data_IF_135760567306
#
_entry.id   IF_135760567306
#
_cell.length_a   1.000
_cell.length_b   1.000
_cell.length_c   1.000
_cell.angle_alpha   90.00
_cell.angle_beta   90.00
_cell.angle_gamma   90.00
#
_symmetry.space_group_name_H-M   'P 1'
#
loop_
_entity.id
_entity.type
_entity.pdbx_description
1 polymer ?
#
# COMPACT_ATOMS: atom_id res chain seq x y z
N UNK A 1 -20.02 -15.74 14.08
CA UNK A 1 -19.88 -14.90 13.28
C UNK A 1 -18.40 -14.07 13.95
N UNK A 2 -17.63 -14.15 13.00
CA UNK A 2 -16.59 -13.12 13.12
C UNK A 2 -15.88 -12.49 14.58
N UNK A 3 -14.60 -12.11 14.59
CA UNK A 3 -13.32 -12.65 14.08
C UNK A 3 -12.23 -13.41 15.19
N UNK A 4 -11.19 -14.08 14.76
CA UNK A 4 -9.78 -14.25 15.75
C UNK A 4 -8.58 -15.36 15.01
N UNK A 5 -9.02 -14.70 13.14
CA UNK A 5 -8.21 -15.54 12.26
C UNK A 5 -7.61 -14.73 11.85
N UNK A 6 -6.62 -14.46 12.55
CA UNK A 6 -5.28 -13.48 12.51
C UNK A 6 -4.70 -12.99 13.81
N UNK A 7 -3.88 -14.10 14.06
CA UNK A 7 -2.21 -13.51 14.39
C UNK A 7 -1.56 -14.82 14.97
N UNK A 8 -0.47 -15.79 14.26
CA UNK A 8 0.30 -16.26 14.85
C UNK A 8 1.40 -17.54 13.48
N UNK A 9 2.29 -16.96 13.16
CA UNK A 9 2.99 -17.90 12.08
C UNK A 9 4.78 -17.36 12.48
N UNK A 10 4.88 -16.43 12.84
CA UNK A 10 5.96 -16.47 12.85
C UNK A 10 6.67 -16.67 14.48
N UNK A 11 7.26 -17.52 14.63
CA UNK A 11 7.86 -17.29 16.07
C UNK A 11 8.39 -19.20 16.10
N UNK A 12 8.35 -20.35 15.64
CA UNK A 12 9.13 -20.85 15.78
C UNK A 12 10.39 -21.91 15.09
N UNK A 13 11.30 -20.93 15.21
CA UNK A 13 12.64 -21.45 14.53
C UNK A 13 12.90 -22.62 15.67
N UNK A 14 12.28 -24.13 15.24
CA UNK A 14 12.84 -25.55 15.96
C UNK A 14 14.19 -25.66 15.76
N UNK A 15 14.89 -26.22 16.91
CA UNK A 15 16.29 -26.27 17.41
C UNK A 15 16.34 -27.53 16.84
N UNK A 16 16.23 -28.15 15.51
CA UNK A 16 16.32 -29.80 15.21
C UNK A 16 17.12 -29.88 13.95
N UNK A 17 17.60 -28.81 13.60
CA UNK A 17 18.50 -29.16 12.05
C UNK A 17 19.77 -29.77 12.19
N UNK A 18 20.50 -29.44 13.18
CA UNK A 18 21.71 -30.36 13.56
C UNK A 18 22.23 -31.61 13.93
N UNK A 19 20.68 -32.25 14.47
CA UNK A 19 20.84 -33.44 14.86
C UNK A 19 20.92 -34.66 14.01
N UNK A 20 20.21 -33.94 12.62
CA UNK A 20 20.00 -34.83 11.75
C UNK A 20 20.72 -35.32 10.63
N UNK A 21 22.15 -34.36 10.65
CA UNK A 21 23.20 -34.85 9.71
C UNK A 21 24.46 -35.55 10.43
N UNK A 22 24.57 -35.57 12.23
CA UNK A 22 25.55 -36.98 12.75
C UNK A 22 25.48 -38.02 12.87
N UNK A 23 24.12 -38.87 12.44
CA UNK A 23 23.77 -39.86 12.57
C UNK A 23 23.80 -40.82 11.72
N UNK A 24 24.07 -40.36 10.17
CA UNK A 24 23.90 -41.40 8.81
C UNK A 24 25.54 -41.17 7.70
N UNK A 25 26.66 -41.86 8.90
CA UNK A 25 27.91 -41.16 8.07
C UNK A 25 28.46 -42.90 8.01
N UNK A 26 27.98 -43.45 7.85
CA UNK A 26 28.31 -45.48 7.31
C UNK A 26 26.77 -45.95 6.73
N UNK A 27 26.55 -45.83 5.36
CA UNK A 27 26.57 -46.72 4.53
C UNK A 27 26.35 -46.35 2.94
N UNK A 28 26.89 -45.70 2.37
CA UNK A 28 27.36 -45.19 0.84
C UNK A 28 27.75 -47.02 0.29
N UNK A 29 25.89 -47.35 0.66
CA UNK A 29 26.22 -49.02 -0.64
C UNK A 29 24.91 -48.74 -0.81
N UNK A 30 25.27 -48.42 -2.66
CA UNK A 30 24.44 -48.78 -3.77
C UNK A 30 22.97 -49.23 -3.71
N UNK A 31 22.01 -48.47 -4.77
CA UNK A 31 20.88 -49.28 -4.87
C UNK A 31 20.09 -48.31 -4.24
N UNK A 32 19.61 -46.90 -4.56
CA UNK A 32 18.18 -46.60 -4.52
C UNK A 32 18.72 -45.15 -5.04
N UNK A 33 19.19 -44.97 -6.29
CA UNK A 33 18.78 -43.46 -7.16
C UNK A 33 16.90 -43.47 -7.41
N UNK A 34 16.34 -42.73 -6.25
CA UNK A 34 15.14 -42.60 -6.26
C UNK A 34 15.13 -41.19 -6.59
N UNK A 35 14.90 -41.21 -7.84
CA UNK A 35 14.73 -39.65 -8.98
C UNK A 35 14.40 -38.63 -8.16
N UNK A 36 15.32 -37.73 -7.80
CA UNK A 36 14.93 -36.82 -7.28
C UNK A 36 14.32 -35.34 -8.75
N UNK A 37 13.03 -35.49 -8.64
CA UNK A 37 12.31 -34.82 -9.54
C UNK A 37 12.26 -33.14 -9.20
N UNK A 38 13.59 -32.64 -9.55
CA UNK A 38 13.13 -31.06 -9.49
C UNK A 38 12.37 -30.30 -10.01
N UNK A 39 10.95 -30.00 -9.77
CA UNK A 39 9.69 -29.22 -10.30
C UNK A 39 10.53 -28.11 -10.40
N UNK A 40 10.85 -27.15 -11.69
CA UNK A 40 11.18 -25.88 -11.73
C UNK A 40 9.60 -24.96 -11.71
N UNK A 41 9.11 -23.80 -11.55
CA UNK A 41 8.21 -23.77 -11.73
C UNK A 41 8.77 -21.87 -11.70
N UNK A 42 8.45 -21.43 -13.27
CA UNK A 42 8.79 -19.82 -13.79
C UNK A 42 7.34 -19.13 -13.51
N UNK A 43 7.20 -18.39 -12.71
CA UNK A 43 6.50 -17.27 -12.57
C UNK A 43 6.67 -15.90 -13.34
N UNK A 44 6.02 -15.80 -14.20
CA UNK A 44 6.26 -14.56 -15.35
C UNK A 44 5.31 -13.15 -15.13
N UNK A 45 5.46 -12.14 -14.10
CA UNK A 45 4.82 -11.28 -14.31
C UNK A 45 4.75 -9.81 -15.40
N UNK A 46 3.56 -10.07 -16.11
CA UNK A 46 3.43 -8.96 -17.20
C UNK A 46 2.08 -9.41 -17.87
N UNK A 47 1.66 -8.57 -18.81
CA UNK A 47 1.06 -8.49 -20.03
C UNK A 47 1.11 -9.36 -20.71
N UNK A 48 2.32 -9.85 -21.24
CA UNK A 48 2.62 -11.08 -22.28
C UNK A 48 2.83 -12.11 -21.40
N UNK A 49 2.48 -13.63 -21.96
CA UNK A 49 3.20 -14.70 -21.98
C UNK A 49 4.76 -15.40 -21.78
N UNK A 50 4.95 -16.06 -21.29
CA UNK A 50 6.03 -16.53 -21.09
C UNK A 50 6.62 -17.12 -22.78
N UNK A 51 7.99 -16.80 -23.46
CA UNK A 51 8.16 -16.85 -25.12
C UNK A 51 7.76 -18.35 -25.82
N UNK A 52 8.22 -19.53 -24.67
CA UNK A 52 7.96 -20.57 -25.11
C UNK A 52 6.27 -20.92 -24.99
N UNK A 53 5.70 -20.10 -24.19
CA UNK A 53 4.02 -20.62 -24.69
C UNK A 53 3.78 -19.93 -26.24
N UNK A 54 3.99 -18.75 -26.67
CA UNK A 54 3.70 -18.04 -27.39
C UNK A 54 4.50 -19.27 -28.80
N UNK A 55 5.82 -19.71 -28.20
CA UNK A 55 6.11 -20.61 -29.29
C UNK A 55 5.08 -21.54 -29.76
N UNK A 56 4.64 -22.38 -28.79
CA UNK A 56 3.32 -23.36 -28.77
C UNK A 56 2.15 -22.96 -29.25
N UNK A 57 1.75 -21.66 -29.20
CA UNK A 57 0.50 -20.86 -30.12
C UNK A 57 0.76 -20.87 -31.48
N UNK A 58 1.72 -20.12 -31.65
CA UNK A 58 2.66 -20.18 -32.83
C UNK A 58 2.69 -21.53 -34.26
N UNK A 59 2.95 -22.00 -32.95
CA UNK A 59 3.45 -23.95 -34.05
C UNK A 59 1.76 -24.42 -34.09
N UNK A 60 1.22 -24.20 -33.36
CA UNK A 60 -0.61 -24.56 -33.71
C UNK A 60 -1.31 -23.84 -34.63
N UNK A 61 -1.06 -22.18 -35.21
CA UNK A 61 -1.89 -21.92 -35.73
C UNK A 61 -0.84 -20.52 -35.82
N UNK A 62 -0.27 -20.53 -37.62
CA UNK A 62 0.13 -19.47 -37.79
C UNK A 62 0.00 -18.02 -37.55
N UNK A 63 0.66 -16.89 -36.53
CA UNK A 63 0.07 -15.53 -36.27
C UNK A 63 -0.58 -15.77 -34.99
N UNK A 64 -0.83 -16.50 -34.54
CA UNK A 64 -1.80 -16.33 -33.16
C UNK A 64 -0.72 -15.65 -31.85
N UNK A 65 0.51 -15.93 -32.07
CA UNK A 65 1.32 -15.16 -30.81
C UNK A 65 1.18 -13.68 -31.34
N UNK A 66 1.44 -13.32 -32.53
CA UNK A 66 1.13 -11.76 -32.51
C UNK A 66 -0.31 -11.08 -31.84
N UNK A 67 -1.42 -11.91 -32.45
CA UNK A 67 -2.59 -11.31 -31.95
C UNK A 67 -2.84 -11.32 -30.48
N UNK A 68 -1.88 -12.59 -29.34
CA UNK A 68 -1.88 -12.47 -28.28
C UNK A 68 -1.52 -11.63 -27.81
N UNK A 69 0.20 -11.31 -28.13
CA UNK A 69 0.84 -10.15 -27.91
C UNK A 69 0.28 -8.71 -28.26
N UNK A 70 -0.25 -8.30 -29.37
CA UNK A 70 -1.51 -7.01 -29.60
C UNK A 70 -2.46 -7.19 -28.44
N UNK A 71 -3.10 -8.04 -28.31
CA UNK A 71 -4.00 -7.83 -27.06
C UNK A 71 -3.91 -7.70 -26.17
N UNK A 72 -2.60 -8.18 -25.67
CA UNK A 72 -2.28 -7.89 -24.32
C UNK A 72 -1.50 -6.42 -24.30
N UNK A 73 -0.92 -5.57 -24.98
CA UNK A 73 -0.26 -4.55 -25.39
C UNK A 73 -1.50 -3.41 -25.48
N UNK A 74 -2.71 -3.52 -26.07
CA UNK A 74 -4.17 -2.82 -26.00
C UNK A 74 -4.40 -2.88 -24.67
N UNK A 75 -5.03 -4.30 -24.31
CA UNK A 75 -5.49 -4.56 -22.53
C UNK A 75 -4.59 -3.35 -21.68
N UNK A 76 -3.38 -3.45 -22.11
CA UNK A 76 -2.30 -2.73 -21.31
C UNK A 76 -2.48 -0.88 -21.41
N UNK A 77 -2.83 -0.42 -22.41
CA UNK A 77 -2.82 0.75 -23.07
C UNK A 77 -3.68 1.15 -22.51
N UNK A 78 -5.26 0.50 -22.39
CA UNK A 78 -6.54 0.45 -21.89
C UNK A 78 -6.46 0.65 -20.39
N UNK A 79 -5.83 -0.11 -19.81
CA UNK A 79 -5.71 0.20 -17.98
C UNK A 79 -4.81 1.19 -17.60
N UNK A 80 -3.58 1.60 -18.54
CA UNK A 80 -2.84 2.95 -18.32
C UNK A 80 -3.37 3.93 -18.71
N UNK A 81 -4.86 3.92 -19.49
CA UNK A 81 -5.09 5.06 -19.68
C UNK A 81 -6.70 5.80 -18.75
N UNK A 82 -7.27 4.14 -18.21
CA UNK A 82 -8.20 4.11 -17.10
C UNK A 82 -7.63 4.82 -15.69
N UNK A 83 -6.01 4.35 -15.32
CA UNK A 83 -5.62 4.88 -14.48
C UNK A 83 -4.68 6.39 -14.57
N UNK A 84 -4.64 6.85 -15.74
CA UNK A 84 -4.45 7.92 -16.32
C UNK A 84 -5.73 8.94 -15.83
N UNK A 85 -7.10 8.75 -16.70
CA UNK A 85 -7.85 9.13 -16.37
C UNK A 85 -8.37 9.41 -14.37
N UNK A 86 -8.42 8.05 -13.78
CA UNK A 86 -8.34 7.92 -12.40
C UNK A 86 -7.32 8.77 -11.46
N UNK A 87 -6.17 9.29 -12.16
CA UNK A 87 -5.59 9.93 -11.35
C UNK A 87 -5.49 11.40 -11.61
N UNK A 88 -6.54 11.84 -12.28
CA UNK A 88 -6.61 13.32 -13.24
C UNK A 88 -7.85 13.81 -12.38
N UNK A 89 -8.70 12.87 -12.24
CA UNK A 89 -10.43 12.79 -11.26
C UNK A 89 -9.85 13.11 -9.85
N UNK A 90 -8.66 12.27 -9.42
CA UNK A 90 -8.61 12.08 -8.50
C UNK A 90 -7.78 13.53 -7.75
N UNK A 91 -6.70 13.93 -8.43
CA UNK A 91 -6.45 15.39 -8.29
C UNK A 91 -6.83 16.52 -8.58
N UNK A 92 -7.68 16.34 -9.64
CA UNK A 92 -9.04 17.62 -9.74
C UNK A 92 -9.63 17.93 -8.31
N UNK A 93 -10.47 17.04 -8.15
CA UNK A 93 -11.26 16.61 -6.47
C UNK A 93 -10.41 17.19 -5.47
N UNK A 94 -8.85 16.62 -5.46
CA UNK A 94 -7.99 17.20 -4.02
C UNK A 94 -8.09 18.85 -4.64
N UNK A 95 -7.44 19.11 -5.24
CA UNK A 95 -7.76 20.86 -5.78
C UNK A 95 -8.70 21.34 -5.34
N UNK A 96 -9.81 20.54 -5.69
CA UNK A 96 -11.23 21.60 -4.68
C UNK A 96 -11.50 21.39 -3.37
N UNK A 97 -11.15 20.98 -3.34
CA UNK A 97 -11.43 20.24 -1.52
C UNK A 97 -10.62 21.10 -0.67
N UNK A 98 -9.29 21.13 -1.48
CA UNK A 98 -8.22 21.74 -0.57
C UNK A 98 -8.72 23.40 -0.98
N UNK A 99 -8.68 23.66 -1.43
CA UNK A 99 -9.48 25.14 -1.80
C UNK A 99 -10.45 25.28 -1.05
N UNK A 100 -11.54 24.96 -1.20
CA UNK A 100 -12.44 25.00 -0.18
C UNK A 100 -12.55 25.14 1.11
N UNK A 101 -11.56 24.10 1.71
CA UNK A 101 -11.34 24.25 3.34
C UNK A 101 -9.96 25.32 3.62
N UNK A 102 -9.48 25.99 2.42
CA UNK A 102 -8.15 26.52 2.66
C UNK A 102 -9.00 27.81 2.75
N UNK A 103 -10.57 28.16 2.29
CA UNK A 103 -11.13 29.54 2.30
C UNK A 103 -12.47 29.53 3.21
N UNK A 104 -12.78 28.26 3.97
CA UNK A 104 -13.45 28.62 5.40
C UNK A 104 -12.50 28.47 6.27
N UNK A 105 -11.23 27.87 6.54
CA UNK A 105 -10.14 28.15 7.39
C UNK A 105 -9.86 29.43 7.41
N UNK A 106 -9.36 30.36 6.48
CA UNK A 106 -9.42 31.69 6.19
C UNK A 106 -10.27 32.50 6.40
N UNK A 107 -11.99 32.67 6.17
CA UNK A 107 -12.38 33.28 6.97
C UNK A 107 -12.65 33.20 8.34
N UNK A 108 -12.54 32.25 9.04
CA UNK A 108 -13.02 31.89 10.35
C UNK A 108 -11.38 32.30 11.20
N UNK A 109 -10.56 32.41 10.51
CA UNK A 109 -9.43 33.70 11.17
C UNK A 109 -9.46 34.86 11.09
N UNK A 110 -10.02 35.24 10.03
CA UNK A 110 -10.46 36.37 9.15
C UNK A 110 -11.71 37.59 10.65
N UNK A 111 -12.86 36.09 10.26
CA UNK A 111 -13.82 36.67 11.85
C UNK A 111 -13.53 36.99 13.08
N UNK A 112 -12.26 35.89 13.40
CA UNK A 112 -11.70 35.79 14.85
C UNK A 112 -10.81 36.99 14.89
N UNK A 113 -10.08 37.36 13.75
CA UNK A 113 -9.26 38.89 13.98
C UNK A 113 -10.17 39.94 14.45
N UNK A 114 -11.50 40.01 13.28
CA UNK A 114 -11.86 40.85 13.61
C UNK A 114 -12.99 41.17 15.00
N UNK A 115 -13.18 39.71 15.39
CA UNK A 115 -13.44 39.65 16.71
C UNK A 115 -12.92 40.51 17.95
N UNK A 116 -11.49 40.13 18.13
CA UNK A 116 -10.58 40.59 19.07
C UNK A 116 -10.58 42.34 18.37
N UNK A 117 -10.61 42.75 17.47
CA UNK A 117 -10.74 44.19 16.81
C UNK A 117 -11.72 45.09 17.82
N UNK A 118 -13.06 44.36 17.69
CA UNK A 118 -14.26 44.88 18.23
C UNK A 118 -14.53 45.10 19.48
N UNK A 119 -13.19 44.50 20.32
CA UNK A 119 -13.21 44.41 22.19
C UNK A 119 -13.06 43.22 22.18
N UNK A 120 -14.16 41.84 21.31
CA UNK A 120 -14.41 40.64 21.95
C UNK A 120 -13.37 40.00 22.14
N UNK A 121 -12.15 40.21 22.36
CA UNK A 121 -10.71 39.54 22.84
C UNK A 121 -10.52 38.13 23.18
N UNK A 122 -11.59 37.76 24.41
CA UNK A 122 -11.31 36.19 24.77
C UNK A 122 -11.76 35.57 24.11
N UNK A 123 -13.23 35.33 23.27
CA UNK A 123 -13.54 34.96 22.12
C UNK A 123 -12.83 34.99 21.06
N UNK A 124 -12.32 35.82 20.20
CA UNK A 124 -11.49 36.42 18.78
C UNK A 124 -10.39 35.60 18.88
N UNK A 125 -9.59 35.85 20.36
CA UNK A 125 -8.07 34.67 20.25
C UNK A 125 -8.51 33.89 20.83
N UNK A 126 -9.60 32.46 21.69
CA UNK A 126 -9.57 31.12 21.71
C UNK A 126 -10.08 30.80 20.14
N UNK A 127 -11.14 31.46 19.05
CA UNK A 127 -11.47 30.87 17.84
C UNK A 127 -10.20 30.93 16.99
N UNK A 128 -9.70 32.08 16.83
CA UNK A 128 -8.45 31.94 16.30
C UNK A 128 -7.37 31.40 16.25
N UNK A 129 -6.97 30.93 17.26
CA UNK A 129 -5.83 30.71 17.92
C UNK A 129 -5.93 28.86 17.83
N UNK A 130 -7.13 28.83 18.19
CA UNK A 130 -7.62 26.91 18.10
C UNK A 130 -7.68 26.40 16.53
N UNK A 131 -8.27 27.36 15.66
CA UNK A 131 -8.16 27.41 14.08
C UNK A 131 -6.72 27.35 13.61
N UNK A 132 -5.87 27.76 14.15
CA UNK A 132 -4.38 27.86 13.95
C UNK A 132 -3.53 27.25 14.29
N UNK A 133 -4.00 26.60 15.44
CA UNK A 133 -3.35 25.25 16.12
C UNK A 133 -3.79 23.56 15.00
N UNK A 134 -5.16 23.93 14.72
CA UNK A 134 -5.69 23.16 13.67
C UNK A 134 -5.14 23.18 12.41
N UNK A 135 -4.93 24.36 11.54
CA UNK A 135 -4.51 24.17 10.32
C UNK A 135 -2.84 24.16 10.31
N UNK A 136 -2.33 24.39 11.19
CA UNK A 136 -0.77 24.07 11.20
C UNK A 136 -1.07 22.73 11.40
N UNK A 137 -1.51 21.51 12.50
CA UNK A 137 -1.79 20.23 12.76
C UNK A 137 -2.09 19.42 11.69
N UNK A 138 -3.23 20.26 10.56
CA UNK A 138 -3.49 19.30 8.97
C UNK A 138 -2.17 19.49 8.29
N UNK A 139 -1.67 20.25 8.34
CA UNK A 139 -0.61 20.42 7.61
C UNK A 139 0.75 19.73 7.82
N UNK A 140 1.05 19.41 9.05
CA UNK A 140 2.23 18.88 9.82
C UNK A 140 1.63 16.82 9.88
N UNK A 141 0.48 16.80 10.31
CA UNK A 141 -0.13 15.46 10.18
C UNK A 141 -0.08 14.88 8.90
N UNK A 142 0.34 15.41 7.56
CA UNK A 142 0.26 14.79 6.63
C UNK A 142 1.89 13.81 7.02
N UNK A 143 2.62 14.76 7.66
CA UNK A 143 3.81 13.78 7.76
C UNK A 143 3.86 12.59 9.08
N UNK A 144 3.34 11.73 8.93
CA UNK A 144 2.59 10.41 9.59
C UNK A 144 3.33 10.82 11.24
N UNK A 145 2.23 10.80 12.31
CA UNK A 145 2.16 11.10 13.33
C UNK A 145 0.95 10.74 14.17
N UNK A 146 0.34 9.84 14.89
CA UNK A 146 -0.19 9.81 15.85
C UNK A 146 -0.62 10.52 16.64
N UNK A 147 -0.89 11.46 17.53
CA UNK A 147 -1.25 12.12 18.24
C UNK A 147 -1.20 11.09 19.85
N UNK A 148 -0.05 10.45 20.16
CA UNK A 148 -0.46 9.91 21.52
C UNK A 148 -0.62 10.93 22.82
N UNK A 149 -1.93 10.29 23.43
CA UNK A 149 -2.35 10.96 24.10
C UNK A 149 -1.85 10.83 25.49
N UNK A 150 -1.04 11.86 25.62
CA UNK A 150 -0.28 12.32 27.36
C UNK A 150 -1.61 12.01 28.13
N UNK A 151 -1.63 11.29 29.08
CA UNK A 151 -1.92 11.01 30.55
C UNK A 151 -2.65 11.84 31.14
N UNK A 152 -3.49 11.56 32.10
CA UNK A 152 -3.29 12.15 33.74
C UNK A 152 -4.34 10.94 34.19
N UNK A 153 -3.46 10.19 34.56
CA UNK A 153 -3.41 9.19 35.77
C UNK A 153 -2.88 10.47 37.02
N UNK A 154 -3.41 11.42 37.82
CA UNK A 154 -3.30 11.27 39.26
C UNK A 154 -3.92 11.53 39.94
N UNK A 155 -4.22 10.29 40.69
CA UNK A 155 -4.37 10.36 41.92
C UNK A 155 -5.95 10.39 42.50
N UNK A 156 -6.51 9.90 43.21
CA UNK A 156 -7.42 9.68 44.69
C UNK A 156 -7.19 8.48 45.18
#
# INVERSE_FOLDING_TARGET
>A
MKDKLQKNSQDEVSPDLDNILSKDGKDLSKQDENKLVAMKQEIFKGPLPHPSILKGYEEIDPGSAHKIIESGLAESRDRRELQRRTFEAIKEERKRRDWMGYSIGFFIVAIGALLVYTGHAVYGSIFSGVSAIAMVSLFLGQSNEEPEKKDKDKTK
#
